data_IF_444777138447
#
_entry.id   IF_444777138447
#
_cell.length_a   1.000
_cell.length_b   1.000
_cell.length_c   1.000
_cell.angle_alpha   90.00
_cell.angle_beta   90.00
_cell.angle_gamma   90.00
#
_symmetry.space_group_name_H-M   'P 1'
#
loop_
_entity.id
_entity.type
_entity.pdbx_description
1 polymer ?
#
# COMPACT_ATOMS: atom_id res chain seq x y z
N UNK A 1 -3.21 -7.79 -7.64
CA UNK A 1 -3.92 -7.12 -6.49
C UNK A 1 -3.01 -7.80 -5.33
N UNK A 2 -2.34 -6.88 -4.37
CA UNK A 2 -1.24 -7.52 -3.54
C UNK A 2 -2.12 -7.67 -2.01
N UNK A 3 -1.94 -8.81 -1.45
CA UNK A 3 -2.16 -9.26 -0.23
C UNK A 3 -0.83 -10.03 0.97
N UNK A 4 -1.17 -9.57 2.30
CA UNK A 4 -0.21 -9.66 3.22
C UNK A 4 -0.35 -10.73 4.12
N UNK A 5 -0.24 -11.99 3.85
CA UNK A 5 -0.34 -13.20 4.87
C UNK A 5 -0.45 -12.83 5.89
N UNK A 6 0.83 -11.80 6.66
CA UNK A 6 0.82 -11.85 7.95
C UNK A 6 -0.13 -11.30 8.82
N UNK A 7 -0.04 -9.94 7.95
CA UNK A 7 -1.38 -8.89 8.53
C UNK A 7 -2.85 -9.59 8.58
N UNK A 8 -2.84 -10.50 7.48
CA UNK A 8 -4.27 -10.92 6.75
C UNK A 8 -4.97 -9.25 6.09
N UNK A 9 -3.95 -8.70 5.56
CA UNK A 9 -4.69 -7.50 4.91
C UNK A 9 -4.61 -7.48 3.40
N UNK A 10 -5.49 -6.91 2.62
CA UNK A 10 -5.18 -6.70 1.23
C UNK A 10 -4.58 -5.13 1.17
N UNK A 11 -3.20 -5.18 0.15
CA UNK A 11 -2.65 -3.81 0.52
C UNK A 11 -2.77 -3.35 -1.74
N UNK A 12 -2.74 -2.10 -1.40
CA UNK A 12 -3.10 -1.38 -2.46
C UNK A 12 -1.76 -0.76 -3.18
N UNK A 13 -1.54 -0.62 -4.23
CA UNK A 13 -0.39 0.57 -4.64
C UNK A 13 -0.83 1.24 -5.11
N UNK A 14 -0.53 2.59 -4.92
CA UNK A 14 -0.74 4.34 -5.21
C UNK A 14 0.43 4.94 -5.44
N UNK A 15 0.31 5.16 -6.63
CA UNK A 15 1.02 6.48 -7.13
C UNK A 15 1.00 7.51 -6.95
N UNK A 16 2.26 8.25 -6.65
CA UNK A 16 1.76 9.53 -6.02
C UNK A 16 2.94 10.52 -6.89
N UNK A 17 2.55 11.63 -7.82
CA UNK A 17 3.40 12.41 -7.96
C UNK A 17 3.95 13.52 -7.04
N UNK A 18 5.17 13.52 -7.13
CA UNK A 18 5.13 14.93 -5.99
C UNK A 18 4.80 16.21 -6.26
N UNK A 19 3.91 16.80 -5.82
CA UNK A 19 3.27 18.01 -5.55
C UNK A 19 3.14 18.85 -4.20
N UNK A 20 3.63 20.22 -4.17
CA UNK A 20 2.70 20.99 -2.76
C UNK A 20 1.55 20.52 -2.70
N UNK A 21 1.51 20.37 -1.45
CA UNK A 21 0.20 19.81 -0.49
C UNK A 21 -0.34 18.75 -0.33
N UNK A 22 0.25 17.59 -1.18
CA UNK A 22 0.16 16.78 -1.96
C UNK A 22 -0.14 15.79 -0.20
N UNK A 23 0.73 15.59 0.69
CA UNK A 23 0.86 14.98 2.09
C UNK A 23 -0.35 14.92 2.82
N UNK A 24 -1.39 16.22 3.00
CA UNK A 24 -2.67 15.87 3.60
C UNK A 24 -3.41 14.87 3.32
N UNK A 25 -3.50 15.67 1.79
CA UNK A 25 -4.49 14.11 1.09
C UNK A 25 -3.62 12.82 1.52
N UNK A 26 -2.21 11.94 0.95
CA UNK A 26 -2.05 11.02 1.22
C UNK A 26 -1.89 10.48 2.49
N UNK A 27 -2.41 11.36 3.68
CA UNK A 27 -2.69 11.03 5.18
C UNK A 27 -3.98 11.00 5.13
N UNK A 28 -5.03 11.83 4.32
CA UNK A 28 -5.92 11.23 4.75
C UNK A 28 -7.03 10.11 3.55
N UNK A 29 -6.14 9.72 2.75
CA UNK A 29 -6.13 8.21 1.68
C UNK A 29 -5.73 7.47 2.50
N UNK A 30 -4.68 7.01 3.40
CA UNK A 30 -3.93 6.40 4.47
C UNK A 30 -5.14 6.13 5.25
N UNK A 31 -5.79 7.35 6.02
CA UNK A 31 -6.51 7.11 7.04
C UNK A 31 -7.77 5.98 6.42
N UNK A 32 -8.65 6.51 5.21
CA UNK A 32 -9.36 6.13 4.47
C UNK A 32 -9.11 4.35 4.42
N UNK A 33 -8.13 3.84 3.89
CA UNK A 33 -8.07 2.55 3.96
C UNK A 33 -7.87 2.09 4.90
N UNK A 34 -7.22 2.28 5.59
CA UNK A 34 -7.21 1.80 7.38
C UNK A 34 -8.36 1.79 7.83
N UNK A 35 -9.47 2.41 7.75
CA UNK A 35 -10.80 2.11 8.50
C UNK A 35 -11.41 1.01 7.14
N UNK A 36 -11.04 0.93 6.21
CA UNK A 36 -11.55 -0.28 5.10
C UNK A 36 -11.03 -1.45 5.41
N UNK A 37 -9.76 -1.26 6.39
CA UNK A 37 -9.31 -2.91 6.87
C UNK A 37 -8.20 -2.83 5.74
N UNK A 38 -7.87 -1.86 5.12
CA UNK A 38 -6.35 -2.16 3.57
C UNK A 38 -5.07 -1.25 4.25
N UNK A 39 -4.43 -1.63 3.57
CA UNK A 39 -2.93 -1.07 3.42
C UNK A 39 -2.86 -0.40 1.99
N UNK A 40 -1.95 0.89 2.65
CA UNK A 40 -1.86 1.60 1.11
C UNK A 40 0.31 1.12 0.82
N UNK A 41 0.70 0.83 -0.20
CA UNK A 41 1.88 0.93 -0.77
C UNK A 41 2.10 2.08 -1.00
N UNK A 42 2.40 3.08 -1.19
CA UNK A 42 3.16 4.54 -2.20
C UNK A 42 4.33 4.06 -2.93
N UNK A 43 4.47 4.26 -4.08
CA UNK A 43 5.44 4.65 -5.43
C UNK A 43 6.19 3.07 -5.26
N UNK A 44 5.99 2.34 -4.62
CA UNK A 44 6.98 1.31 -4.54
C UNK A 44 7.91 0.92 -5.90
N UNK A 45 8.72 0.08 -5.60
CA UNK A 45 10.08 0.18 -7.38
C UNK A 45 9.39 -0.79 -8.13
N UNK A 46 9.55 -0.56 -9.71
CA UNK A 46 8.42 -1.70 -10.44
C UNK A 46 8.94 -2.81 -10.27
N UNK A 47 10.45 -3.55 -10.61
CA UNK A 47 11.21 -4.19 -10.48
C UNK A 47 11.42 -5.55 -9.50
N UNK A 48 10.71 -4.86 -7.88
CA UNK A 48 11.43 -5.48 -6.67
C UNK A 48 9.84 -6.30 -6.14
N UNK A 49 10.12 -6.89 -5.28
CA UNK A 49 9.03 -7.86 -4.59
C UNK A 49 8.78 -6.59 -3.46
N UNK A 50 7.25 -6.66 -3.68
CA UNK A 50 6.65 -5.47 -2.92
C UNK A 50 6.55 -6.43 -1.48
N UNK A 51 6.85 -5.40 -0.77
CA UNK A 51 6.73 -5.49 1.11
C UNK A 51 6.06 -4.90 1.39
N UNK A 52 5.17 -5.06 2.82
CA UNK A 52 4.12 -5.39 3.56
C UNK A 52 4.41 -3.92 4.31
N UNK A 53 3.60 -3.01 4.31
CA UNK A 53 4.29 -1.74 4.80
C UNK A 53 3.67 -1.51 6.42
N UNK A 54 3.16 -2.89 6.63
CA UNK A 54 3.21 -2.97 8.59
C UNK A 54 4.43 -3.69 8.94
N UNK A 55 4.27 -4.74 8.43
CA UNK A 55 4.72 -5.93 8.62
C UNK A 55 6.65 -6.28 8.42
N UNK A 56 6.50 -5.95 6.60
CA UNK A 56 8.47 -5.94 6.26
C UNK A 56 7.55 -6.97 5.32
N UNK A 57 6.86 -8.45 5.43
CA UNK A 57 6.91 -9.35 5.16
C UNK A 57 6.41 -8.98 3.53
N UNK A 58 7.13 -10.39 2.84
CA UNK A 58 6.88 -10.04 1.11
C UNK A 58 5.27 -10.40 0.74
N UNK A 59 4.45 -9.13 -0.10
CA UNK A 59 3.33 -9.41 -0.69
C UNK A 59 3.33 -10.34 -2.13
N UNK A 60 2.45 -10.82 -1.78
CA UNK A 60 1.76 -12.16 -2.81
C UNK A 60 0.60 -11.36 -3.76
N UNK A 61 0.78 -11.51 -5.12
CA UNK A 61 -0.17 -11.10 -5.87
C UNK A 61 -1.58 -12.59 -6.26
N UNK A 62 -2.16 -11.98 -5.38
CA UNK A 62 -3.90 -12.67 -5.72
C UNK A 62 -4.56 -12.49 -6.66
N UNK A 63 -4.69 -11.85 -7.52
CA UNK A 63 -5.03 -12.09 -9.16
C UNK A 63 -4.01 -13.01 -10.49
N UNK A 64 -3.31 -13.94 -9.87
CA UNK A 64 -2.56 -15.13 -10.99
C UNK A 64 -3.21 -15.99 -10.79
#
# INVERSE_FOLDING_TARGET
>A
MLFCQNCKKEVVIYGVSHSPGIDEALKDLRKQMEEEGKLILFNPPPFAPYHCPNCGSELEDINK
#
